data_IF_437859934931
#
_entry.id   IF_437859934931
#
_cell.length_a   1.000
_cell.length_b   1.000
_cell.length_c   1.000
_cell.angle_alpha   90.00
_cell.angle_beta   90.00
_cell.angle_gamma   90.00
#
_symmetry.space_group_name_H-M   'P 1'
#
loop_
_entity.id
_entity.type
_entity.pdbx_description
1 polymer ?
#
# COMPACT_ATOMS: atom_id res chain seq x y z
N UNK A 1 40.81 -53.03 11.86
CA UNK A 1 41.12 -52.40 10.87
C UNK A 1 40.37 -51.50 10.53
N UNK A 2 41.02 -50.88 11.48
CA UNK A 2 40.27 -49.07 11.63
C UNK A 2 40.48 -48.28 10.78
N UNK A 3 39.84 -47.66 10.50
CA UNK A 3 39.35 -45.99 9.61
C UNK A 3 38.31 -45.98 8.87
N UNK A 4 37.73 -44.77 8.54
CA UNK A 4 37.90 -43.41 9.61
C UNK A 4 36.42 -42.79 9.14
N UNK A 5 35.33 -42.92 10.28
CA UNK A 5 34.57 -41.62 9.91
C UNK A 5 35.07 -40.47 10.16
N UNK A 6 35.16 -39.97 8.78
CA UNK A 6 35.25 -38.49 8.67
C UNK A 6 34.08 -37.05 8.90
N UNK A 7 34.18 -36.79 10.02
CA UNK A 7 32.99 -36.03 10.70
C UNK A 7 32.43 -34.71 9.79
N UNK A 8 32.22 -34.61 8.86
CA UNK A 8 31.69 -33.82 7.84
C UNK A 8 30.89 -32.50 9.18
N UNK A 9 32.06 -32.26 9.36
CA UNK A 9 31.62 -30.26 10.29
C UNK A 9 30.98 -29.19 9.04
N UNK A 10 29.75 -29.32 9.33
CA UNK A 10 29.06 -28.67 8.60
C UNK A 10 29.06 -27.10 8.97
N UNK A 11 30.30 -26.85 8.32
CA UNK A 11 30.28 -25.03 8.37
C UNK A 11 28.93 -24.09 8.23
N UNK A 12 28.52 -24.00 9.50
CA UNK A 12 27.44 -23.67 9.97
C UNK A 12 27.62 -21.59 8.76
N UNK A 13 27.20 -21.42 7.97
CA UNK A 13 27.09 -20.14 7.34
C UNK A 13 26.07 -19.48 8.10
N UNK A 14 26.66 -19.09 9.17
CA UNK A 14 25.52 -17.52 9.71
C UNK A 14 26.02 -16.52 8.75
N UNK A 15 24.13 -16.80 7.70
CA UNK A 15 23.87 -15.40 7.51
C UNK A 15 23.82 -14.63 8.51
N UNK A 16 24.40 -13.67 8.73
CA UNK A 16 23.75 -12.59 9.84
C UNK A 16 22.55 -11.77 8.86
N UNK A 17 21.70 -12.33 9.31
CA UNK A 17 20.10 -11.72 8.77
C UNK A 17 19.97 -10.56 9.20
N UNK A 18 20.18 -9.58 8.18
CA UNK A 18 19.78 -8.23 9.35
C UNK A 18 18.18 -8.02 9.20
N UNK A 19 18.05 -8.87 9.26
CA UNK A 19 16.67 -8.97 9.73
C UNK A 19 16.14 -8.04 10.95
N UNK A 20 15.28 -6.85 10.72
CA UNK A 20 14.51 -6.36 11.69
C UNK A 20 13.85 -6.64 12.47
N UNK A 21 13.99 -7.14 14.24
CA UNK A 21 13.78 -7.85 15.09
C UNK A 21 11.55 -7.76 14.45
N UNK A 22 10.76 -8.81 14.93
CA UNK A 22 9.90 -9.38 14.72
C UNK A 22 9.01 -8.09 15.34
N UNK A 23 9.42 -7.52 16.69
CA UNK A 23 8.15 -6.69 17.64
C UNK A 23 8.36 -5.24 16.93
N UNK A 24 9.88 -4.70 16.13
CA UNK A 24 9.92 -3.39 15.81
C UNK A 24 9.32 -3.69 14.66
N UNK A 25 9.25 -4.74 13.42
CA UNK A 25 8.80 -5.06 12.13
C UNK A 25 7.11 -4.17 12.73
N UNK A 26 6.49 -5.21 13.59
CA UNK A 26 4.78 -4.98 13.68
C UNK A 26 4.98 -3.45 14.16
N UNK A 27 5.83 -3.04 15.21
CA UNK A 27 5.49 -1.95 15.77
C UNK A 27 5.22 -0.38 14.82
N UNK A 28 6.35 -0.76 13.88
CA UNK A 28 6.64 0.07 12.30
C UNK A 28 5.45 -0.25 11.40
N UNK A 29 4.76 -1.22 11.46
CA UNK A 29 3.76 -1.19 10.50
C UNK A 29 2.36 -0.75 11.03
N UNK A 30 2.21 -1.02 12.21
CA UNK A 30 1.18 -0.34 13.78
C UNK A 30 1.17 1.17 13.66
N UNK A 31 2.48 1.95 13.99
CA UNK A 31 2.44 2.82 13.28
C UNK A 31 2.18 3.39 12.43
N UNK A 32 2.53 3.21 10.84
CA UNK A 32 2.01 3.31 9.70
C UNK A 32 1.15 3.60 9.41
N UNK A 33 0.27 1.94 10.14
CA UNK A 33 -1.30 1.62 9.69
C UNK A 33 -2.41 2.53 10.41
N UNK A 34 -1.79 3.36 11.32
CA UNK A 34 -2.49 3.67 12.71
C UNK A 34 -2.46 5.01 11.71
N UNK A 35 -1.87 6.17 11.52
CA UNK A 35 -1.99 7.15 10.59
C UNK A 35 -2.06 6.85 9.46
N UNK A 36 -2.13 6.11 8.54
CA UNK A 36 -2.70 6.04 6.92
C UNK A 36 -4.24 5.80 7.35
N UNK A 37 -4.64 5.34 8.72
CA UNK A 37 -5.91 4.88 8.62
C UNK A 37 -6.82 6.09 9.27
N UNK A 38 -6.01 7.26 9.95
CA UNK A 38 -6.32 8.62 10.44
C UNK A 38 -6.05 9.09 9.19
N UNK A 39 -5.37 9.33 8.38
CA UNK A 39 -4.99 10.24 7.37
C UNK A 39 -6.28 9.80 5.94
N UNK A 40 -6.46 8.75 6.12
CA UNK A 40 -7.66 8.29 5.07
C UNK A 40 -9.57 8.84 5.90
N UNK A 41 -9.52 8.44 7.10
CA UNK A 41 -10.57 9.40 7.63
C UNK A 41 -10.61 11.16 7.79
N UNK A 42 -9.61 11.49 7.57
CA UNK A 42 -9.44 13.21 7.46
C UNK A 42 -9.91 13.33 5.68
N UNK A 43 -9.42 12.79 4.88
CA UNK A 43 -9.59 12.38 3.49
C UNK A 43 -11.06 12.40 3.21
N UNK A 44 -11.45 11.62 3.81
CA UNK A 44 -13.24 11.45 3.58
C UNK A 44 -13.69 13.04 4.47
N UNK A 45 -13.54 13.25 5.66
CA UNK A 45 -14.07 14.34 5.92
C UNK A 45 -13.71 15.80 4.81
N UNK A 46 -12.45 15.90 4.73
CA UNK A 46 -11.85 17.06 3.69
C UNK A 46 -12.86 16.84 2.23
N UNK A 47 -13.20 15.37 1.73
CA UNK A 47 -14.06 15.39 0.24
C UNK A 47 -15.70 16.01 0.56
N UNK A 48 -16.05 15.57 1.89
CA UNK A 48 -17.48 15.74 2.23
C UNK A 48 -17.39 17.43 2.73
N UNK A 49 -16.83 18.06 2.76
CA UNK A 49 -16.63 19.27 3.41
C UNK A 49 -16.79 20.22 1.98
N UNK A 50 -15.90 19.66 1.03
CA UNK A 50 -15.64 20.30 -0.26
C UNK A 50 -16.79 20.11 -1.29
N UNK A 51 -17.04 18.58 -1.25
CA UNK A 51 -18.25 18.29 -2.32
C UNK A 51 -19.46 18.39 -1.47
N UNK A 52 -19.79 18.39 -0.82
CA UNK A 52 -21.15 18.38 -0.21
C UNK A 52 -21.47 16.97 0.10
N UNK A 53 -22.41 16.70 1.13
CA UNK A 53 -22.57 15.53 1.45
C UNK A 53 -23.49 14.73 0.39
N UNK A 54 -24.19 15.53 -0.04
CA UNK A 54 -25.23 15.35 -1.38
C UNK A 54 -24.65 14.10 -2.60
N UNK A 55 -23.47 15.10 -3.04
CA UNK A 55 -22.63 14.60 -3.65
C UNK A 55 -22.12 13.64 -3.63
N UNK A 56 -21.35 13.19 -2.04
CA UNK A 56 -20.46 11.89 -1.54
C UNK A 56 -21.38 11.06 -1.42
N UNK A 57 -22.74 11.02 -1.28
CA UNK A 57 -23.78 10.24 -1.03
C UNK A 57 -23.73 9.37 -2.37
N UNK A 58 -23.94 10.44 -3.90
CA UNK A 58 -24.06 9.61 -5.00
C UNK A 58 -22.80 8.55 -5.83
N UNK A 59 -21.99 9.53 -5.55
CA UNK A 59 -20.64 8.91 -5.95
C UNK A 59 -19.50 8.88 -4.93
N UNK A 60 -19.02 7.54 -4.73
CA UNK A 60 -17.43 7.40 -3.82
C UNK A 60 -16.05 8.12 -3.96
N UNK A 61 -16.07 9.70 -4.45
CA UNK A 61 -15.26 10.07 -4.29
C UNK A 61 -14.20 9.88 -3.87
N UNK A 62 -13.98 9.72 -2.31
CA UNK A 62 -13.06 10.09 -1.25
C UNK A 62 -12.83 8.63 -1.33
N UNK A 63 -13.02 7.31 -1.61
CA UNK A 63 -12.35 6.18 -1.76
C UNK A 63 -11.60 5.66 -2.99
N UNK A 64 -11.79 7.01 -3.78
CA UNK A 64 -11.50 6.61 -5.75
C UNK A 64 -9.91 7.27 -5.30
N UNK A 65 -10.09 8.86 -4.30
CA UNK A 65 -9.30 9.82 -4.56
C UNK A 65 -7.85 9.11 -3.55
N UNK A 66 -8.51 8.39 -2.44
CA UNK A 66 -7.33 7.84 -1.85
C UNK A 66 -6.80 6.68 -2.09
N UNK A 67 -7.63 6.29 -2.92
CA UNK A 67 -7.06 4.76 -3.96
C UNK A 67 -6.32 5.13 -4.38
N UNK A 68 -6.30 6.05 -5.56
CA UNK A 68 -5.97 6.57 -6.64
C UNK A 68 -4.09 7.64 -6.24
N UNK A 69 -4.21 8.00 -4.90
CA UNK A 69 -3.11 8.77 -4.17
C UNK A 69 -2.08 8.14 -3.81
N UNK A 70 -2.49 6.92 -3.31
CA UNK A 70 -2.27 5.89 -2.44
C UNK A 70 -1.19 4.89 -3.43
N UNK A 71 -2.30 4.90 -4.54
CA UNK A 71 -1.44 3.81 -6.01
C UNK A 71 -0.05 4.41 -6.12
N UNK A 72 -0.32 5.74 -6.44
CA UNK A 72 0.60 6.89 -6.65
C UNK A 72 2.21 7.00 -5.79
N UNK A 73 1.69 6.88 -4.72
CA UNK A 73 3.03 7.16 -3.59
C UNK A 73 3.86 5.91 -3.33
N UNK A 74 2.67 4.71 -3.51
CA UNK A 74 3.06 3.31 -3.76
C UNK A 74 4.41 2.90 -4.79
N UNK A 75 3.50 3.73 -5.94
CA UNK A 75 4.48 3.21 -7.00
C UNK A 75 6.06 4.23 -7.11
N UNK A 76 5.81 5.67 -6.05
CA UNK A 76 7.26 6.30 -5.86
C UNK A 76 8.10 5.16 -5.01
N UNK A 77 7.25 5.40 -3.52
CA UNK A 77 8.08 4.51 -3.26
C UNK A 77 8.78 3.16 -3.69
N UNK A 78 8.28 2.33 -4.45
CA UNK A 78 8.75 0.99 -4.92
C UNK A 78 9.80 1.66 -6.12
N UNK A 79 10.18 2.87 -6.99
CA UNK A 79 10.89 3.14 -7.40
C UNK A 79 11.97 3.45 -6.58
N UNK A 80 12.01 4.29 -5.51
CA UNK A 80 13.08 4.75 -4.70
C UNK A 80 13.35 3.72 -3.66
N UNK A 81 12.68 2.56 -3.24
CA UNK A 81 13.32 1.17 -3.16
C UNK A 81 14.38 0.32 -3.85
N UNK A 82 13.69 0.49 -5.29
CA UNK A 82 14.51 -0.35 -5.96
C UNK A 82 15.92 0.42 -6.35
N UNK A 83 16.39 1.31 -6.35
CA UNK A 83 17.47 2.41 -6.14
C UNK A 83 18.27 2.21 -5.19
N UNK A 84 17.93 2.24 -3.62
CA UNK A 84 18.41 2.42 -2.45
C UNK A 84 19.04 0.43 -2.12
N UNK A 85 18.89 -0.35 -2.78
CA UNK A 85 19.95 -1.69 -2.54
C UNK A 85 18.66 -2.24 -1.25
N UNK A 86 19.15 -3.96 -0.88
CA UNK A 86 18.87 -4.36 0.38
C UNK A 86 19.41 -3.43 1.65
N UNK A 87 20.02 -2.86 2.06
CA UNK A 87 20.17 -2.53 3.41
C UNK A 87 19.44 -1.64 4.05
N UNK A 88 19.09 -0.54 3.65
CA UNK A 88 17.85 0.54 3.75
C UNK A 88 16.69 0.53 3.79
N UNK A 89 15.91 -0.02 2.72
CA UNK A 89 14.66 -0.47 2.47
C UNK A 89 14.17 -0.89 3.15
N UNK A 90 14.32 -2.09 4.23
CA UNK A 90 13.10 -3.25 4.82
C UNK A 90 12.46 -1.87 5.56
N UNK A 91 12.70 -1.34 6.71
CA UNK A 91 12.09 -0.68 7.80
C UNK A 91 11.22 0.88 6.95
N UNK A 92 11.48 1.30 5.36
CA UNK A 92 10.52 1.82 4.71
C UNK A 92 9.58 1.03 4.00
N UNK A 93 10.32 0.20 3.74
CA UNK A 93 8.96 -1.13 3.11
C UNK A 93 7.99 -0.93 4.17
N UNK A 94 8.29 -1.53 5.54
CA UNK A 94 7.68 -1.19 6.95
C UNK A 94 6.04 -0.87 7.04
N UNK A 95 7.30 0.36 7.42
CA UNK A 95 6.66 1.69 7.64
C UNK A 95 5.77 2.16 7.10
N UNK A 96 6.09 2.67 6.37
CA UNK A 96 5.09 3.61 4.79
C UNK A 96 4.46 2.65 3.74
N UNK A 97 5.03 1.64 3.36
CA UNK A 97 4.70 1.22 1.91
C UNK A 97 3.48 -0.11 2.89
N UNK A 98 3.70 -1.06 3.76
CA UNK A 98 2.93 -1.92 4.27
C UNK A 98 1.74 -0.97 5.67
N UNK A 99 2.55 -0.47 6.19
CA UNK A 99 1.83 0.27 7.33
C UNK A 99 1.15 1.66 7.01
N UNK A 100 1.95 2.87 6.82
CA UNK A 100 1.33 3.75 6.28
C UNK A 100 -0.14 3.79 5.05
N UNK A 101 0.52 3.25 3.44
CA UNK A 101 -0.13 3.85 2.38
C UNK A 101 -1.05 2.16 2.48
N UNK A 102 -0.87 1.15 3.10
CA UNK A 102 -1.35 0.14 3.39
C UNK A 102 -2.72 0.32 4.47
N UNK A 103 -2.17 1.37 5.52
CA UNK A 103 -3.60 2.15 6.08
C UNK A 103 -4.40 2.90 5.42
N UNK A 104 -3.60 3.62 4.83
CA UNK A 104 -4.43 4.66 3.95
C UNK A 104 -5.60 4.41 2.68
N UNK A 105 -4.80 3.49 2.18
CA UNK A 105 -5.56 3.04 1.10
C UNK A 105 -6.85 1.91 1.50
N UNK A 106 -7.76 1.47 1.07
CA UNK A 106 -9.13 0.49 1.15
C UNK A 106 -9.21 -0.32 0.26
N UNK A 107 -9.20 -1.58 -0.33
CA UNK A 107 -10.02 -2.72 -0.79
C UNK A 107 -11.66 -2.54 -0.40
N UNK A 108 -11.88 -2.69 0.95
CA UNK A 108 -12.93 -3.11 1.37
C UNK A 108 -14.05 -2.10 1.22
N UNK A 109 -13.51 -0.48 1.52
CA UNK A 109 -14.60 0.48 1.55
C UNK A 109 -15.12 0.39 -0.11
N UNK A 110 -14.20 0.00 -1.28
CA UNK A 110 -14.66 0.07 -2.35
C UNK A 110 -15.14 -1.02 -2.62
N UNK A 111 -15.36 -2.34 -2.19
CA UNK A 111 -16.36 -3.51 -2.70
C UNK A 111 -17.65 -3.26 -1.48
N UNK A 112 -17.54 -2.40 -0.38
CA UNK A 112 -18.77 -2.39 0.01
C UNK A 112 -19.43 -0.77 -0.86
N UNK A 113 -18.92 -0.18 -1.34
CA UNK A 113 -19.30 0.86 -1.95
C UNK A 113 -19.92 0.70 -3.49
N UNK A 114 -19.26 -0.14 -3.72
CA UNK A 114 -19.31 -0.85 -5.09
C UNK A 114 -20.74 -1.73 -5.29
N UNK A 115 -21.12 -2.06 -4.15
CA UNK A 115 -22.28 -3.39 -3.68
C UNK A 115 -23.33 -2.43 -3.82
N UNK A 116 -23.25 -1.45 -2.77
CA UNK A 116 -24.15 -0.36 -2.58
C UNK A 116 -24.85 0.49 -3.56
N UNK A 117 -23.87 0.76 -4.55
CA UNK A 117 -24.25 1.13 -6.20
C UNK A 117 -25.20 0.18 -7.03
N UNK A 118 -24.60 -1.41 -6.61
CA UNK A 118 -25.68 -2.12 -7.57
C UNK A 118 -26.98 -2.31 -6.73
N UNK A 119 -27.13 -2.36 -5.20
CA UNK A 119 -28.33 -2.18 -4.81
C UNK A 119 -29.20 -1.06 -4.69
N UNK A 120 -29.01 -0.15 -5.17
CA UNK A 120 -29.57 0.73 -5.93
C UNK A 120 -29.95 1.34 -6.87
N UNK A 121 -29.61 -0.10 -7.56
CA UNK A 121 -29.73 0.09 -9.26
C UNK A 121 -29.10 1.15 -9.97
N UNK A 122 -27.82 1.24 -9.56
CA UNK A 122 -26.98 2.30 -10.30
C UNK A 122 -25.73 1.68 -10.95
N UNK A 123 -26.08 0.38 -11.70
CA UNK A 123 -25.43 -0.23 -12.57
C UNK A 123 -24.23 0.39 -13.39
N UNK A 124 -24.56 1.28 -13.94
CA UNK A 124 -23.67 1.78 -14.68
C UNK A 124 -22.83 3.00 -14.36
N UNK A 125 -23.29 3.91 -12.93
CA UNK A 125 -22.02 4.24 -11.91
C UNK A 125 -21.12 3.05 -11.00
N UNK A 126 -21.31 2.54 -10.26
CA UNK A 126 -21.20 0.97 -10.22
C UNK A 126 -19.45 0.25 -10.99
N UNK A 127 -19.78 0.05 -12.52
CA UNK A 127 -19.15 -0.29 -13.58
C UNK A 127 -18.42 1.19 -13.71
N UNK A 128 -18.78 2.25 -13.31
CA UNK A 128 -17.30 3.50 -13.79
C UNK A 128 -16.37 3.80 -12.93
N UNK A 129 -17.51 3.76 -11.70
CA UNK A 129 -16.47 3.19 -9.96
C UNK A 129 -15.21 2.36 -10.32
N UNK A 130 -15.58 1.07 -10.63
CA UNK A 130 -14.62 0.28 -10.83
C UNK A 130 -13.63 0.29 -12.20
N UNK A 131 -13.84 0.79 -13.29
CA UNK A 131 -12.92 1.42 -14.00
C UNK A 131 -12.41 2.34 -13.95
N UNK A 132 -12.40 3.45 -13.13
CA UNK A 132 -12.25 4.31 -12.48
C UNK A 132 -11.11 4.05 -11.98
N UNK A 133 -11.19 3.36 -10.70
CA UNK A 133 -10.51 3.13 -9.50
C UNK A 133 -8.98 2.32 -9.67
N UNK A 134 -9.40 0.86 -11.07
CA UNK A 134 -8.48 0.20 -11.54
C UNK A 134 -7.78 0.94 -12.42
N UNK A 135 -8.22 1.96 -13.39
CA UNK A 135 -7.58 2.25 -14.41
C UNK A 135 -6.82 3.59 -13.46
N UNK A 136 -7.11 4.15 -13.10
CA UNK A 136 -6.55 5.23 -12.38
C UNK A 136 -5.71 4.82 -11.04
N UNK A 137 -5.74 3.97 -10.59
CA UNK A 137 -4.69 2.95 -9.43
C UNK A 137 -3.62 2.60 -9.94
N UNK A 138 -3.62 2.27 -10.99
CA UNK A 138 -2.38 1.46 -11.95
C UNK A 138 -2.08 2.78 -12.73
N UNK A 139 -2.65 3.47 -13.09
CA UNK A 139 -2.11 4.75 -13.85
C UNK A 139 -1.07 5.05 -12.90
N UNK A 140 -1.26 5.50 -11.62
CA UNK A 140 -1.01 6.41 -10.84
C UNK A 140 0.50 5.56 -10.26
N UNK A 141 0.45 4.48 -9.78
CA UNK A 141 1.53 3.33 -9.22
C UNK A 141 2.16 3.37 -10.71
N UNK A 142 2.31 3.23 -12.17
CA UNK A 142 3.41 3.32 -13.17
C UNK A 142 3.80 4.57 -13.33
N UNK A 143 2.69 5.83 -13.08
CA UNK A 143 3.60 7.12 -13.30
C UNK A 143 4.73 7.68 -11.97
N UNK A 144 4.07 6.76 -10.42
CA UNK A 144 4.69 7.31 -9.36
C UNK A 144 6.12 6.28 -9.76
N UNK A 145 5.94 4.93 -9.94
CA UNK A 145 7.22 4.42 -9.94
C UNK A 145 8.45 5.00 -11.38
N UNK A 146 7.69 5.24 -12.61
CA UNK A 146 8.76 6.34 -13.78
C UNK A 146 9.07 7.46 -13.01
N UNK A 147 8.09 8.13 -12.48
CA UNK A 147 8.79 9.54 -12.31
C UNK A 147 10.10 9.32 -11.29
N UNK A 148 10.02 8.42 -10.24
CA UNK A 148 11.91 8.02 -9.15
C UNK A 148 12.25 7.40 -10.58
N UNK A 149 11.95 6.71 -11.59
CA UNK A 149 13.38 6.19 -12.56
C UNK A 149 13.88 7.22 -13.31
N UNK A 150 13.15 8.63 -13.65
CA UNK A 150 13.96 9.59 -14.68
C UNK A 150 14.52 10.51 -13.82
N UNK A 151 14.68 10.37 -12.50
CA UNK A 151 15.45 11.77 -11.55
C UNK A 151 16.43 10.57 -11.08
N UNK A 152 16.68 9.40 -11.19
CA UNK A 152 17.82 8.10 -10.92
C UNK A 152 18.71 8.00 -11.95
#
# INVERSE_FOLDING_TARGET
>A
MTDGLQLYRGGGMSASSTAIPSLYASLSVALGGGIGALLRYQMGRAMTAWLGAANIGTFPFATLAVNTLGSLLMGVLAGWLAHRGAGGSEQARLLIGVGLLGGFTTFSAFSLEMVLLIERGQFMLALLYVMLSVGLGITGLVLGLNAVRMFS
#
